data_IF_464392561243
#
_entry.id   IF_464392561243
#
_cell.length_a   1.000
_cell.length_b   1.000
_cell.length_c   1.000
_cell.angle_alpha   90.00
_cell.angle_beta   90.00
_cell.angle_gamma   90.00
#
_symmetry.space_group_name_H-M   'P 1'
#
loop_
_entity.id
_entity.type
_entity.pdbx_description
1 polymer ?
#
# COMPACT_ATOMS: atom_id res chain seq x y z
N UNK A 1 3.50 -21.65 -2.03
CA UNK A 1 4.08 -21.54 -1.18
C UNK A 1 3.72 -20.79 -0.02
N UNK A 2 3.44 -21.50 1.52
CA UNK A 2 2.75 -21.37 2.09
C UNK A 2 4.26 -19.75 2.63
N UNK A 3 3.08 -18.86 3.09
CA UNK A 3 4.69 -17.58 3.47
C UNK A 3 3.78 -17.29 4.19
N UNK A 4 4.51 -16.12 5.94
CA UNK A 4 3.92 -15.53 6.81
C UNK A 4 4.38 -14.35 6.20
N UNK A 5 3.84 -13.12 5.90
CA UNK A 5 4.46 -11.70 5.06
C UNK A 5 5.06 -11.25 6.47
N UNK A 6 4.94 -11.45 7.75
CA UNK A 6 5.17 -10.88 9.25
C UNK A 6 6.65 -11.08 9.23
N UNK A 7 7.06 -12.16 8.84
CA UNK A 7 8.63 -12.97 8.44
C UNK A 7 9.31 -12.61 7.23
N UNK A 8 10.58 -12.49 7.74
CA UNK A 8 11.44 -12.40 6.07
C UNK A 8 11.18 -12.76 4.89
N UNK A 9 11.19 -12.00 4.45
CA UNK A 9 10.96 -12.55 2.74
C UNK A 9 11.58 -13.75 2.16
N UNK A 10 11.08 -15.08 1.45
CA UNK A 10 12.16 -15.93 1.33
C UNK A 10 12.97 -15.97 -0.08
N UNK A 11 11.73 -15.24 -0.88
CA UNK A 11 11.81 -15.10 -2.20
C UNK A 11 12.80 -13.90 -2.10
N UNK A 12 14.26 -13.92 -2.54
CA UNK A 12 15.47 -12.99 -2.96
C UNK A 12 15.29 -12.97 -3.91
N UNK A 13 15.88 -11.26 -4.17
CA UNK A 13 16.27 -10.60 -5.63
C UNK A 13 15.52 -10.79 -6.40
N UNK A 14 13.85 -10.91 -6.28
CA UNK A 14 12.75 -10.82 -7.34
C UNK A 14 12.98 -8.86 -7.88
N UNK A 15 12.52 -9.10 -9.00
CA UNK A 15 12.69 -7.77 -9.94
C UNK A 15 11.38 -6.62 -8.81
N UNK A 16 10.12 -7.75 -9.13
CA UNK A 16 8.65 -6.98 -8.33
C UNK A 16 8.32 -7.54 -7.23
N UNK A 17 8.31 -7.19 -6.24
CA UNK A 17 7.28 -7.49 -4.87
C UNK A 17 5.66 -6.45 -4.92
N UNK A 18 4.64 -7.42 -5.51
CA UNK A 18 3.53 -6.66 -5.32
C UNK A 18 2.37 -7.23 -4.39
N UNK A 19 1.80 -5.99 -4.07
CA UNK A 19 1.06 -5.80 -2.19
C UNK A 19 -0.49 -5.56 -3.17
N UNK A 20 -2.02 -6.34 -3.71
CA UNK A 20 -2.76 -5.95 -3.69
C UNK A 20 -3.78 -6.03 -2.20
N UNK A 21 -4.39 -4.96 -1.82
CA UNK A 21 -5.58 -5.05 -0.70
C UNK A 21 -5.20 -6.02 0.46
N UNK A 22 -3.91 -5.67 0.75
CA UNK A 22 -2.60 -6.22 1.76
C UNK A 22 -3.05 -5.29 3.01
N UNK A 23 -2.16 -4.11 2.73
CA UNK A 23 -2.51 -2.67 3.21
C UNK A 23 -3.37 -2.08 4.45
N UNK A 24 -4.52 -2.32 3.30
CA UNK A 24 -6.03 -1.63 3.85
C UNK A 24 -6.62 -2.32 5.13
N UNK A 25 -6.26 -3.45 5.10
CA UNK A 25 -6.36 -4.54 6.51
C UNK A 25 -5.91 -4.47 7.52
N UNK A 26 -4.81 -3.78 7.87
CA UNK A 26 -3.87 -3.19 8.80
C UNK A 26 -3.59 -2.03 8.78
N UNK A 27 -3.57 -1.83 10.18
CA UNK A 27 -2.99 -0.74 11.04
C UNK A 27 -1.82 -0.62 11.12
N UNK A 28 -1.43 1.25 11.09
CA UNK A 28 0.16 1.02 10.80
C UNK A 28 1.65 0.12 11.02
N UNK A 29 1.59 -0.04 12.36
CA UNK A 29 2.57 -1.10 13.07
C UNK A 29 2.57 -2.43 12.68
N UNK A 30 1.53 -2.77 11.90
CA UNK A 30 1.62 -4.15 11.24
C UNK A 30 1.86 -3.39 9.26
N UNK A 31 1.58 -2.61 9.43
CA UNK A 31 1.83 -2.51 7.72
C UNK A 31 3.66 -2.41 7.39
N UNK A 32 4.56 -1.25 8.43
CA UNK A 32 5.41 -1.29 8.89
C UNK A 32 6.14 -2.49 8.63
N UNK A 33 5.61 -3.83 9.43
CA UNK A 33 6.18 -4.58 10.07
C UNK A 33 6.59 -5.33 8.66
N UNK A 34 5.62 -5.74 7.73
CA UNK A 34 5.61 -6.49 6.32
C UNK A 34 6.61 -5.48 5.53
N UNK A 35 6.81 -4.45 5.42
CA UNK A 35 8.06 -3.62 4.52
C UNK A 35 9.35 -4.33 5.26
N UNK A 36 9.77 -3.66 6.57
CA UNK A 36 10.86 -4.48 7.14
C UNK A 36 11.38 -5.96 6.99
N UNK A 37 10.23 -6.53 7.05
CA UNK A 37 10.38 -8.34 6.42
C UNK A 37 10.92 -8.37 4.99
N UNK A 38 10.60 -7.18 4.36
CA UNK A 38 10.86 -7.47 2.81
C UNK A 38 12.02 -6.80 2.48
N UNK A 39 12.56 -5.39 3.13
CA UNK A 39 13.67 -4.94 2.76
C UNK A 39 15.11 -5.99 2.91
N UNK A 40 14.88 -7.05 3.60
CA UNK A 40 16.25 -7.97 3.14
C UNK A 40 16.40 -8.36 2.06
N UNK A 41 15.21 -8.74 1.35
CA UNK A 41 15.23 -9.37 0.01
C UNK A 41 15.13 -8.57 -1.32
N UNK A 42 15.33 -7.42 -0.98
CA UNK A 42 15.33 -6.34 -2.39
C UNK A 42 16.50 -6.61 -3.14
N UNK A 43 17.10 -6.48 -4.20
CA UNK A 43 18.18 -6.20 -4.85
C UNK A 43 18.02 -5.06 -5.44
N UNK A 44 18.81 -4.18 -5.66
CA UNK A 44 19.36 -2.75 -6.37
C UNK A 44 18.75 -3.12 -7.55
N UNK A 45 17.56 -1.53 -7.86
CA UNK A 45 16.42 -1.82 -8.95
C UNK A 45 15.42 -3.01 -8.49
N UNK A 46 14.87 -3.44 -7.74
CA UNK A 46 13.74 -4.06 -7.45
C UNK A 46 12.54 -3.05 -6.83
N UNK A 47 11.44 -3.39 -7.24
CA UNK A 47 10.46 -2.64 -7.18
C UNK A 47 9.29 -3.23 -6.24
N UNK A 48 8.89 -2.37 -5.41
CA UNK A 48 7.64 -2.44 -4.92
C UNK A 48 6.14 -1.96 -5.25
N UNK A 49 5.39 -2.68 -5.74
CA UNK A 49 3.99 -1.93 -6.37
C UNK A 49 3.10 -2.33 -5.04
N UNK A 50 2.55 -1.25 -4.63
CA UNK A 50 1.12 -1.74 -3.83
C UNK A 50 -0.17 -0.76 -4.74
N UNK A 51 -1.05 -1.76 -4.93
CA UNK A 51 -2.63 -1.79 -5.47
C UNK A 51 -3.25 -1.67 -4.58
N UNK A 52 -3.87 -0.30 -3.90
CA UNK A 52 -5.02 -0.21 -3.35
C UNK A 52 -5.88 1.08 -3.64
N UNK A 53 -6.85 1.27 -2.41
CA UNK A 53 -7.72 2.04 -3.32
C UNK A 53 -7.51 3.33 -2.47
N UNK A 54 -7.44 4.64 -3.59
CA UNK A 54 -6.57 5.87 -3.37
C UNK A 54 -7.88 6.71 -3.01
N UNK A 55 -7.83 7.16 -1.84
CA UNK A 55 -8.99 8.61 -1.66
C UNK A 55 -8.34 9.93 -2.62
N UNK A 56 -9.27 10.23 -3.34
CA UNK A 56 -8.87 11.44 -3.98
C UNK A 56 -8.99 10.70 -5.80
N UNK A 57 -8.67 9.67 -5.73
CA UNK A 57 -9.62 9.51 -7.50
C UNK A 57 -10.58 9.96 -8.14
N UNK A 58 -10.22 11.02 -9.15
CA UNK A 58 -11.49 11.67 -9.32
C UNK A 58 -12.46 10.85 -9.92
N UNK A 59 -13.71 11.40 -9.37
CA UNK A 59 -14.91 10.75 -9.37
C UNK A 59 -16.01 11.07 -10.45
N UNK A 60 -15.64 9.64 -11.09
CA UNK A 60 -16.36 10.03 -12.73
C UNK A 60 -17.60 10.36 -12.68
N UNK A 61 -18.33 9.90 -11.23
CA UNK A 61 -20.18 9.36 -11.15
C UNK A 61 -20.41 9.25 -9.82
N UNK A 62 -21.54 9.55 -9.22
CA UNK A 62 -21.96 9.85 -7.61
C UNK A 62 -21.90 8.78 -7.29
N UNK A 63 -21.64 7.12 -7.71
CA UNK A 63 -20.81 6.08 -7.32
C UNK A 63 -20.02 5.60 -6.85
N UNK A 64 -18.68 6.20 -7.71
CA UNK A 64 -17.17 6.38 -7.82
C UNK A 64 -17.42 6.94 -6.19
N UNK A 65 -18.07 8.31 -6.82
CA UNK A 65 -17.58 9.39 -5.03
C UNK A 65 -18.39 8.68 -4.36
N UNK A 66 -18.92 7.43 -3.95
CA UNK A 66 -19.54 7.11 -2.55
C UNK A 66 -18.55 6.24 -1.91
N UNK A 67 -17.93 5.19 -3.25
CA UNK A 67 -17.01 3.79 -2.70
C UNK A 67 -16.22 4.22 -1.84
N UNK A 68 -15.37 4.97 -1.77
CA UNK A 68 -13.70 5.06 -1.23
C UNK A 68 -14.90 4.79 0.24
N UNK A 69 -15.86 6.00 0.98
CA UNK A 69 -16.40 5.41 2.11
C UNK A 69 -17.24 4.93 2.21
N UNK A 70 -17.42 3.64 1.36
CA UNK A 70 -18.13 2.29 1.56
C UNK A 70 -17.75 1.20 1.99
N UNK A 71 -16.08 0.97 1.25
CA UNK A 71 -14.85 0.79 1.43
C UNK A 71 -14.19 0.91 3.03
N UNK A 72 -14.29 1.97 3.62
CA UNK A 72 -13.61 2.48 4.72
C UNK A 72 -14.32 1.75 5.65
N UNK A 73 -16.11 2.10 5.37
CA UNK A 73 -16.74 1.43 6.56
C UNK A 73 -16.81 -0.18 6.21
N UNK A 74 -16.71 -0.91 5.27
CA UNK A 74 -16.27 -2.11 5.10
C UNK A 74 -14.84 -2.55 6.27
N UNK A 75 -13.89 -1.70 5.64
CA UNK A 75 -12.87 -2.22 6.47
C UNK A 75 -12.78 -1.77 7.93
N UNK A 76 -13.50 -0.56 8.61
CA UNK A 76 -13.84 -0.64 10.01
C UNK A 76 -14.57 -2.05 10.48
N UNK A 77 -15.63 -2.17 10.17
CA UNK A 77 -16.61 -3.23 10.40
C UNK A 77 -16.16 -4.95 10.94
N UNK A 78 -15.37 -4.69 9.64
CA UNK A 78 -14.51 -6.24 8.71
C UNK A 78 -13.32 -6.12 10.15
N UNK A 79 -12.04 -5.82 9.89
CA UNK A 79 -10.81 -5.61 10.34
C UNK A 79 -10.65 -4.86 10.83
N UNK A 80 -11.24 -3.60 11.20
CA UNK A 80 -10.84 -2.84 12.30
C UNK A 80 -9.50 -1.77 11.89
N UNK A 81 -9.91 -1.70 10.86
CA UNK A 81 -8.89 -0.68 9.55
C UNK A 81 -9.43 0.33 8.93
N UNK A 82 -8.78 0.80 8.39
CA UNK A 82 -9.30 1.74 7.45
C UNK A 82 -7.80 1.96 6.11
N UNK A 83 -9.00 2.62 4.97
CA UNK A 83 -8.58 2.97 3.72
C UNK A 83 -7.79 4.43 4.04
N UNK A 84 -7.00 4.31 3.46
CA UNK A 84 -5.72 5.28 3.39
C UNK A 84 -6.02 6.17 2.68
N UNK A 85 -6.07 7.31 2.63
CA UNK A 85 -5.27 8.64 2.11
C UNK A 85 -3.81 9.19 1.72
N UNK A 86 -4.08 9.79 0.57
CA UNK A 86 -2.74 10.02 0.29
C UNK A 86 -1.74 10.86 1.44
N UNK A 87 -2.28 11.22 2.00
CA UNK A 87 -1.38 11.74 3.37
C UNK A 87 -1.17 10.74 4.19
N UNK A 88 -1.59 9.63 4.95
CA UNK A 88 -1.96 8.88 5.27
C UNK A 88 -0.56 7.93 5.04
N UNK A 89 -0.49 7.52 3.57
CA UNK A 89 0.27 7.35 2.64
C UNK A 89 1.93 7.20 2.84
N UNK A 90 2.00 8.76 2.63
CA UNK A 90 3.21 9.73 2.79
C UNK A 90 3.41 9.55 4.13
N UNK A 91 2.81 9.50 5.37
CA UNK A 91 3.32 9.19 6.61
C UNK A 91 3.58 7.59 7.12
N UNK A 92 2.86 7.07 6.22
CA UNK A 92 3.32 5.30 6.46
C UNK A 92 4.57 5.14 5.31
N UNK A 93 4.80 5.72 4.48
CA UNK A 93 6.40 5.74 4.06
C UNK A 93 7.50 6.08 4.56
N UNK A 94 6.72 7.38 5.32
CA UNK A 94 8.21 7.65 6.48
C UNK A 94 8.23 6.98 7.78
N UNK A 95 7.56 6.21 8.21
CA UNK A 95 7.48 5.28 9.37
C UNK A 95 8.69 4.03 8.66
N UNK A 96 8.23 3.65 7.69
CA UNK A 96 8.42 2.21 7.02
C UNK A 96 9.90 2.04 6.54
N UNK A 97 9.97 3.06 5.33
CA UNK A 97 10.87 3.08 4.02
C UNK A 97 12.11 3.55 4.19
N UNK A 98 12.91 2.79 5.24
CA UNK A 98 14.17 3.21 5.16
C UNK A 98 15.03 2.62 4.43
N UNK A 99 16.02 3.29 3.59
CA UNK A 99 16.39 2.83 2.56
C UNK A 99 15.79 2.62 0.87
N UNK A 100 14.45 2.43 0.75
CA UNK A 100 14.05 2.36 -0.52
C UNK A 100 13.09 3.94 -0.40
N UNK A 101 13.31 4.46 -2.16
CA UNK A 101 12.51 4.98 -2.55
C UNK A 101 11.39 5.22 -3.01
N UNK A 102 10.18 6.09 -2.99
CA UNK A 102 8.57 6.20 -3.09
C UNK A 102 9.31 7.51 -4.54
N UNK A 103 8.74 6.34 -5.95
CA UNK A 103 8.56 7.02 -7.00
C UNK A 103 7.00 7.34 -7.25
N UNK A 104 6.24 7.37 -6.53
CA UNK A 104 4.68 8.25 -6.96
C UNK A 104 3.88 7.40 -6.89
N UNK A 105 2.53 7.57 -7.96
CA UNK A 105 1.40 6.88 -7.70
C UNK A 105 0.97 7.03 -8.74
N UNK A 106 -0.08 5.97 -9.48
CA UNK A 106 -0.66 5.79 -10.54
C UNK A 106 -2.56 5.59 -10.09
N UNK A 107 -3.43 6.56 -10.65
CA UNK A 107 -4.52 6.67 -10.47
C UNK A 107 -5.05 5.40 -11.43
N UNK A 108 -6.68 4.95 -10.87
CA UNK A 108 -7.36 4.68 -12.14
C UNK A 108 -7.55 5.48 -14.03
N UNK A 109 -7.39 6.24 -13.74
CA UNK A 109 -7.47 7.29 -15.05
C UNK A 109 -6.11 7.31 -15.74
N UNK A 110 -5.22 6.93 -14.92
CA UNK A 110 -3.50 6.81 -15.68
C UNK A 110 -2.84 7.85 -15.18
N UNK A 111 -3.55 9.07 -14.25
CA UNK A 111 -2.80 9.96 -13.89
C UNK A 111 -1.56 9.89 -12.72
N UNK A 112 -0.37 10.08 -12.69
CA UNK A 112 0.65 9.93 -12.35
C UNK A 112 0.94 11.44 -11.37
N UNK A 113 1.22 10.78 -9.96
CA UNK A 113 1.49 11.72 -8.93
C UNK A 113 2.48 11.59 -8.30
N UNK A 114 3.08 12.21 -7.28
CA UNK A 114 4.00 12.28 -6.09
C UNK A 114 3.58 12.24 -4.84
N UNK A 115 4.05 11.35 -3.85
CA UNK A 115 3.79 11.34 -2.53
C UNK A 115 4.87 13.07 -2.32
N UNK A 116 4.27 14.09 -1.76
CA UNK A 116 5.04 14.99 -0.82
C UNK A 116 5.69 14.70 0.12
#
# INVERSE_FOLDING_TARGET
MPHDFFSEQYVKNADVYFFRFIFHNLADKYAVKILHALIPALKAGARIVICQVLHNAVATTKWTQKQPRHLDMIQTLGWNSLERTHDDWAVLFEKGWEGVQVLGYEDSAGQCGQFD
#
